data_IF_383117998682
#
_entry.id   IF_383117998682
#
_cell.length_a   1.000
_cell.length_b   1.000
_cell.length_c   1.000
_cell.angle_alpha   90.00
_cell.angle_beta   90.00
_cell.angle_gamma   90.00
#
_symmetry.space_group_name_H-M   'P 1'
#
loop_
_entity.id
_entity.type
_entity.pdbx_description
1 polymer ?
#
# COMPACT_ATOMS: atom_id res chain seq x y z
N UNK A 1 -17.79 3.67 -3.36
CA UNK A 1 -19.02 3.65 -3.11
C UNK A 1 -19.58 2.20 -2.37
N UNK A 2 -21.09 2.42 -1.53
CA UNK A 2 -21.18 1.14 -1.20
C UNK A 2 -21.73 0.20 -1.93
N UNK A 3 -22.10 0.37 -3.18
CA UNK A 3 -22.16 -0.47 -4.13
C UNK A 3 -21.05 -1.37 -4.91
N UNK A 4 -19.66 -0.34 -4.61
CA UNK A 4 -18.57 -1.13 -5.00
C UNK A 4 -18.13 -1.99 -4.16
N UNK A 5 -18.48 -2.14 -2.98
CA UNK A 5 -18.16 -2.73 -1.82
C UNK A 5 -18.79 -3.86 -1.94
N UNK A 6 -20.22 -4.12 -2.28
CA UNK A 6 -20.88 -4.96 -2.10
C UNK A 6 -20.63 -5.58 -3.71
N UNK A 7 -20.52 -4.90 -4.49
CA UNK A 7 -20.12 -6.01 -5.92
C UNK A 7 -18.59 -7.01 -5.23
N UNK A 8 -18.17 -6.03 -4.61
CA UNK A 8 -16.84 -6.91 -4.20
C UNK A 8 -16.68 -8.06 -3.69
N UNK A 9 -17.77 -7.98 -2.21
CA UNK A 9 -17.99 -8.91 -1.47
C UNK A 9 -18.63 -10.27 -2.34
N UNK A 10 -19.59 -9.64 -3.06
CA UNK A 10 -20.27 -10.65 -3.76
C UNK A 10 -19.44 -11.57 -4.89
N UNK A 11 -18.62 -10.92 -5.34
CA UNK A 11 -17.85 -11.45 -6.23
C UNK A 11 -16.40 -12.25 -5.66
N UNK A 12 -16.17 -12.19 -4.49
CA UNK A 12 -15.32 -12.62 -3.64
C UNK A 12 -16.00 -14.21 -2.82
N UNK A 13 -17.55 -14.11 -3.08
CA UNK A 13 -18.22 -15.25 -2.02
C UNK A 13 -17.48 -16.53 -2.60
N UNK A 14 -17.27 -16.69 -3.90
CA UNK A 14 -16.91 -17.63 -4.31
C UNK A 14 -15.73 -17.86 -4.72
N UNK A 15 -14.73 -17.29 -4.50
CA UNK A 15 -13.02 -17.05 -4.53
C UNK A 15 -12.35 -17.53 -3.52
N UNK A 16 -11.91 -19.06 -3.96
CA UNK A 16 -10.98 -19.27 -2.88
C UNK A 16 -9.87 -18.44 -2.70
N UNK A 17 -9.61 -18.29 -1.13
CA UNK A 17 -8.27 -17.57 -0.90
C UNK A 17 -8.86 -15.88 -0.37
N UNK A 18 -10.18 -15.80 -0.51
CA UNK A 18 -10.23 -14.73 -0.37
C UNK A 18 -10.67 -14.18 1.30
N UNK A 19 -10.22 -13.59 2.26
CA UNK A 19 -10.94 -13.53 3.78
C UNK A 19 -11.08 -12.12 4.09
N UNK A 20 -12.26 -12.28 4.81
CA UNK A 20 -12.40 -10.97 5.55
C UNK A 20 -12.08 -10.96 6.98
N UNK A 21 -11.57 -10.11 7.82
CA UNK A 21 -11.31 -10.08 9.15
C UNK A 21 -12.30 -8.93 10.23
N UNK A 22 -12.70 -8.91 10.64
CA UNK A 22 -13.25 -7.65 11.73
C UNK A 22 -12.71 -7.61 13.19
N UNK A 23 -12.90 -7.09 13.89
CA UNK A 23 -13.12 -6.24 14.81
C UNK A 23 -14.32 -5.78 15.81
N UNK A 24 -14.68 -6.68 16.46
CA UNK A 24 -15.52 -5.78 17.29
C UNK A 24 -15.75 -5.29 18.69
N UNK A 25 -16.33 -4.62 18.98
CA UNK A 25 -15.88 -4.13 19.97
C UNK A 25 -17.64 -3.34 20.59
N UNK A 26 -18.26 -3.98 21.67
CA UNK A 26 -19.54 -4.05 21.90
C UNK A 26 -20.93 -4.12 20.67
N UNK A 27 -20.30 -5.62 20.24
CA UNK A 27 -21.20 -5.75 19.13
C UNK A 27 -21.19 -4.63 17.82
N UNK A 28 -20.16 -3.65 17.63
CA UNK A 28 -20.34 -2.88 16.35
C UNK A 28 -18.82 -3.11 15.57
N UNK A 29 -18.81 -2.72 14.73
CA UNK A 29 -18.02 -3.72 13.87
C UNK A 29 -17.13 -2.15 13.47
N UNK A 30 -15.37 -2.20 14.01
CA UNK A 30 -14.63 -1.23 14.62
C UNK A 30 -13.53 -1.17 13.55
N UNK A 31 -12.94 -2.20 13.25
CA UNK A 31 -12.27 -2.06 12.40
C UNK A 31 -12.44 -3.42 11.18
N UNK A 32 -11.97 -3.48 10.06
CA UNK A 32 -11.81 -4.39 9.31
C UNK A 32 -10.85 -4.93 8.17
N UNK A 33 -10.31 -5.98 7.89
CA UNK A 33 -9.15 -5.84 6.83
C UNK A 33 -9.76 -7.11 5.53
N UNK A 34 -9.15 -6.67 4.81
CA UNK A 34 -9.76 -8.36 3.53
C UNK A 34 -8.50 -8.37 2.92
N UNK A 35 -8.22 -9.50 2.81
CA UNK A 35 -6.44 -10.56 2.37
C UNK A 35 -7.03 -11.62 1.47
N UNK A 36 -6.19 -11.38 0.07
CA UNK A 36 -6.28 -13.06 -0.63
C UNK A 36 -5.16 -13.31 -1.09
N UNK A 37 -5.28 -14.47 -0.68
CA UNK A 37 -4.16 -15.62 -0.81
C UNK A 37 -4.33 -15.73 -2.17
N UNK A 38 -3.00 -16.01 -2.80
CA UNK A 38 -3.19 -16.40 -3.91
C UNK A 38 -1.35 -17.24 -4.48
N UNK A 39 -1.20 -18.66 -4.36
CA UNK A 39 -0.13 -19.36 -4.15
C UNK A 39 0.31 -19.24 -2.94
N UNK A 40 1.60 -18.90 -2.53
CA UNK A 40 2.37 -18.63 -1.19
C UNK A 40 2.42 -17.74 -0.70
N UNK A 41 1.38 -16.36 -1.22
CA UNK A 41 1.24 -15.09 -0.97
C UNK A 41 -0.04 -14.76 -0.34
N UNK A 42 -0.41 -14.00 0.60
CA UNK A 42 -0.95 -13.74 1.14
C UNK A 42 -1.33 -12.33 1.38
N UNK A 43 -1.90 -11.71 0.70
CA UNK A 43 -2.36 -9.89 0.09
C UNK A 43 -3.21 -9.57 1.03
N UNK A 44 -2.68 -8.42 1.97
CA UNK A 44 -3.86 -7.25 2.31
C UNK A 44 -3.96 -6.34 1.56
N UNK A 45 -5.16 -6.79 1.22
CA UNK A 45 -6.02 -5.32 0.27
C UNK A 45 -6.04 -4.28 0.51
N UNK A 46 -7.05 -4.64 1.63
CA UNK A 46 -7.81 -3.40 2.57
C UNK A 46 -8.25 -3.57 3.91
N UNK A 47 -7.51 -2.30 4.69
CA UNK A 47 -7.73 -2.36 6.08
C UNK A 47 -8.16 -0.74 6.55
N UNK A 48 -9.20 -0.92 7.47
CA UNK A 48 -9.57 0.14 7.81
C UNK A 48 -10.27 0.07 9.02
N UNK A 49 -10.28 1.21 9.21
CA UNK A 49 -10.74 1.32 10.84
C UNK A 49 -11.89 2.56 11.66
N UNK A 50 -12.76 2.73 12.57
CA UNK A 50 -12.91 3.93 12.71
C UNK A 50 -12.06 4.69 13.34
N UNK A 51 -12.38 5.93 13.38
CA UNK A 51 -11.59 7.01 13.85
C UNK A 51 -11.59 6.86 15.68
N UNK A 52 -13.09 6.65 16.05
CA UNK A 52 -13.31 6.69 16.86
C UNK A 52 -12.60 5.92 18.31
N UNK A 53 -12.35 4.82 17.40
CA UNK A 53 -11.39 3.45 18.29
C UNK A 53 -10.52 3.35 17.80
N UNK A 54 -9.56 3.88 17.09
CA UNK A 54 -8.32 4.27 17.40
C UNK A 54 -7.65 4.11 17.95
N UNK A 55 -7.74 4.79 19.01
CA UNK A 55 -6.77 4.66 20.66
C UNK A 55 -7.07 3.62 21.28
N UNK A 56 -7.88 2.84 21.20
CA UNK A 56 -8.57 1.16 21.50
C UNK A 56 -7.19 0.43 21.13
N UNK A 57 -6.79 0.69 20.17
CA UNK A 57 -5.46 -0.39 19.47
C UNK A 57 -5.96 -1.37 18.37
N UNK A 58 -7.77 -1.27 18.12
CA UNK A 58 -8.09 -1.58 17.18
C UNK A 58 -7.35 -2.30 15.49
N UNK A 59 -6.64 -1.39 15.53
CA UNK A 59 -6.20 -1.81 13.98
C UNK A 59 -4.65 -2.81 14.48
N UNK A 60 -3.84 -2.58 15.96
CA UNK A 60 -2.72 -3.07 15.99
C UNK A 60 -3.57 -5.02 16.44
N UNK A 61 -4.13 -4.81 16.92
CA UNK A 61 -4.81 -6.34 17.48
C UNK A 61 -5.46 -6.83 15.88
N UNK A 62 -6.34 -5.84 15.37
CA UNK A 62 -6.55 -6.65 13.68
C UNK A 62 -5.21 -7.34 13.18
N UNK A 63 -4.07 -6.87 13.26
CA UNK A 63 -3.37 -6.69 11.85
C UNK A 63 -2.39 -8.09 12.72
N UNK A 64 -2.26 -8.03 13.89
CA UNK A 64 -1.63 -8.78 14.79
C UNK A 64 -2.14 -10.18 14.89
N UNK A 65 -3.16 -10.57 15.04
CA UNK A 65 -4.54 -11.78 15.18
C UNK A 65 -4.26 -11.97 13.25
N UNK A 66 -4.64 -11.08 12.44
CA UNK A 66 -4.27 -11.99 10.99
C UNK A 66 -3.57 -12.70 10.32
N UNK A 67 -2.05 -11.55 11.37
CA UNK A 67 -0.69 -11.71 10.84
C UNK A 67 0.17 -13.66 11.70
N UNK A 68 -0.80 -13.49 12.70
CA UNK A 68 -0.12 -14.59 13.66
C UNK A 68 -1.16 -15.86 12.72
N UNK A 69 -2.47 -15.98 12.68
CA UNK A 69 -3.05 -16.64 11.81
C UNK A 69 -2.48 -16.90 10.47
N UNK A 70 -2.58 -16.37 9.55
CA UNK A 70 -1.64 -16.76 8.58
C UNK A 70 -0.21 -17.06 8.11
N UNK A 71 0.58 -16.52 9.54
CA UNK A 71 2.13 -17.29 9.42
C UNK A 71 1.65 -18.68 10.15
N UNK A 72 0.58 -19.18 10.14
CA UNK A 72 1.00 -20.46 10.74
C UNK A 72 0.01 -21.96 10.31
N UNK A 73 -0.11 -20.70 8.98
CA UNK A 73 -0.91 -21.36 7.95
C UNK A 73 0.66 -22.36 6.99
N UNK A 74 0.92 -23.47 6.99
CA UNK A 74 2.18 -24.16 6.30
C UNK A 74 2.34 -23.85 4.54
N UNK A 75 0.83 -23.20 3.95
CA UNK A 75 0.74 -23.12 2.60
C UNK A 75 1.39 -21.62 2.52
N UNK A 76 1.48 -20.84 3.77
CA UNK A 76 1.46 -19.09 3.51
C UNK A 76 3.17 -19.03 3.27
N UNK A 77 3.39 -18.78 2.25
CA UNK A 77 5.75 -18.33 2.35
C UNK A 77 5.80 -17.03 3.00
N UNK A 78 4.23 -16.06 2.31
CA UNK A 78 4.77 -14.50 2.66
C UNK A 78 3.27 -13.89 2.71
N UNK A 79 3.27 -12.80 3.62
CA UNK A 79 2.03 -11.86 3.70
C UNK A 79 3.02 -10.61 2.72
N UNK A 80 2.22 -9.83 1.95
CA UNK A 80 2.15 -8.93 1.61
C UNK A 80 1.45 -7.36 1.91
N UNK A 81 2.25 -6.85 2.71
CA UNK A 81 1.17 -5.44 3.45
C UNK A 81 1.00 -4.17 2.45
N UNK A 82 1.03 -4.40 0.98
CA UNK A 82 0.64 -3.07 -0.11
C UNK A 82 2.28 -2.97 -0.23
N UNK A 83 1.88 -1.28 -1.33
CA UNK A 83 3.22 -1.00 -1.43
C UNK A 83 3.32 -0.10 -0.84
N UNK A 84 4.60 0.56 -0.48
CA UNK A 84 4.67 1.87 -0.38
C UNK A 84 3.84 3.42 -1.28
N UNK A 85 3.14 3.78 -0.66
CA UNK A 85 2.47 4.82 -0.97
C UNK A 85 3.23 6.46 -0.79
N UNK A 86 3.65 7.06 -2.20
CA UNK A 86 4.27 8.54 -2.14
C UNK A 86 3.42 9.12 -1.33
N UNK A 87 2.95 8.79 -1.32
CA UNK A 87 1.28 10.28 -0.61
C UNK A 87 0.90 9.55 0.85
N UNK A 88 1.14 8.60 1.34
CA UNK A 88 0.98 8.35 2.78
C UNK A 88 1.78 9.04 3.77
N UNK A 89 0.97 9.00 4.49
CA UNK A 89 2.11 9.49 5.58
C UNK A 89 3.07 8.71 6.16
N UNK A 90 4.04 9.23 6.96
CA UNK A 90 5.64 8.50 7.00
C UNK A 90 5.05 7.32 8.49
N UNK A 91 3.96 7.78 9.58
CA UNK A 91 3.43 6.67 10.24
C UNK A 91 2.56 5.48 9.68
N UNK A 92 2.38 5.80 8.53
CA UNK A 92 1.99 4.20 7.93
C UNK A 92 2.78 3.29 7.94
N UNK A 93 3.62 3.73 7.46
CA UNK A 93 5.44 2.41 7.20
C UNK A 93 5.84 2.29 8.54
N UNK A 94 6.06 3.48 9.50
CA UNK A 94 6.35 3.32 10.88
C UNK A 94 5.53 2.10 11.30
N UNK A 95 4.21 2.17 11.30
CA UNK A 95 3.27 1.53 11.85
C UNK A 95 3.31 0.02 11.49
N UNK A 96 3.63 -0.09 9.92
CA UNK A 96 4.07 -1.99 9.54
C UNK A 96 5.54 -2.03 9.97
N UNK A 97 6.73 -0.99 10.07
CA UNK A 97 7.62 -1.59 10.98
C UNK A 97 7.28 -2.22 12.43
N UNK A 98 6.49 -1.64 13.14
CA UNK A 98 6.30 -1.83 14.30
C UNK A 98 5.21 -3.67 13.95
N UNK A 99 4.95 -3.62 13.68
CA UNK A 99 4.06 -5.07 13.18
C UNK A 99 5.16 -5.87 12.62
N UNK A 100 6.38 -5.99 12.45
CA UNK A 100 7.86 -6.37 11.99
C UNK A 100 7.43 -7.01 10.47
N UNK A 101 6.94 -5.88 9.93
CA UNK A 101 6.97 -5.98 8.46
C UNK A 101 8.23 -5.54 7.94
N UNK A 102 8.66 -6.15 6.73
CA UNK A 102 9.99 -5.33 6.56
C UNK A 102 9.95 -4.75 5.41
N UNK A 103 10.67 -4.48 4.68
CA UNK A 103 10.52 -3.38 3.58
C UNK A 103 11.05 -4.29 2.55
N UNK A 104 10.60 -4.92 1.35
CA UNK A 104 11.18 -5.45 0.54
C UNK A 104 11.27 -4.57 -0.89
N UNK A 105 12.29 -4.54 -1.80
CA UNK A 105 12.19 -3.81 -3.21
C UNK A 105 11.23 -4.51 -4.08
N UNK A 106 10.31 -4.11 -4.64
CA UNK A 106 9.47 -4.55 -6.16
C UNK A 106 10.04 -3.44 -7.11
N UNK A 107 9.65 -4.11 -8.30
CA UNK A 107 9.51 -3.81 -9.77
C UNK A 107 8.46 -3.30 -9.91
N UNK A 108 7.58 -2.41 -9.62
CA UNK A 108 6.51 -1.58 -10.25
C UNK A 108 6.37 -0.63 -11.41
N UNK A 109 5.84 -0.49 -12.42
CA UNK A 109 6.03 0.50 -13.56
C UNK A 109 4.64 0.76 -13.93
N UNK A 110 4.81 2.09 -13.91
CA UNK A 110 3.20 3.00 -14.20
C UNK A 110 3.69 3.29 -15.89
N UNK A 111 2.46 2.57 -16.65
CA UNK A 111 2.57 2.77 -18.26
C UNK A 111 1.15 3.42 -18.57
N UNK A 112 1.15 4.74 -18.84
CA UNK A 112 0.42 5.60 -19.60
C UNK A 112 -0.10 4.92 -21.18
N UNK A 113 -0.89 5.47 -21.66
CA UNK A 113 -1.42 5.40 -22.84
C UNK A 113 -0.46 6.32 -23.85
N UNK A 114 -0.02 5.80 -25.17
CA UNK A 114 1.21 6.07 -25.78
C UNK A 114 0.98 7.75 -26.35
N UNK A 115 -0.11 8.41 -26.47
CA UNK A 115 -0.61 9.27 -26.78
C UNK A 115 -0.68 10.66 -25.52
N UNK A 116 -0.75 9.61 -24.07
CA UNK A 116 -1.05 10.73 -22.91
C UNK A 116 0.45 10.69 -22.36
N UNK A 117 1.65 10.28 -22.80
CA UNK A 117 3.00 9.95 -22.66
C UNK A 117 4.02 11.26 -22.29
N UNK A 118 3.43 11.53 -23.78
CA UNK A 118 4.17 13.18 -24.05
C UNK A 118 4.05 14.15 -22.92
N UNK A 119 2.62 14.17 -22.27
CA UNK A 119 2.13 15.51 -21.60
C UNK A 119 2.51 15.30 -20.01
N UNK A 120 3.42 13.93 -19.69
CA UNK A 120 3.68 13.58 -18.50
C UNK A 120 5.12 13.69 -18.41
N UNK A 121 5.36 15.43 -18.27
CA UNK A 121 6.89 15.64 -18.10
C UNK A 121 7.09 16.40 -17.06
N UNK A 122 8.19 16.86 -16.33
CA UNK A 122 9.03 18.05 -15.63
C UNK A 122 7.65 18.76 -15.21
N UNK A 123 7.86 19.60 -16.86
CA UNK A 123 6.95 20.64 -16.64
C UNK A 123 5.35 20.57 -15.84
N UNK A 124 4.44 19.60 -16.35
CA UNK A 124 3.21 19.13 -16.33
C UNK A 124 2.97 18.89 -14.99
N UNK A 125 4.29 18.14 -13.90
CA UNK A 125 4.18 17.63 -12.93
C UNK A 125 4.68 19.15 -11.87
N UNK A 126 5.48 19.63 -12.22
CA UNK A 126 5.23 20.96 -11.17
C UNK A 126 4.14 22.09 -11.70
N UNK A 127 3.19 22.22 -12.40
CA UNK A 127 2.03 23.05 -12.51
C UNK A 127 1.21 22.31 -11.72
N UNK A 128 0.97 20.67 -11.75
CA UNK A 128 -0.18 19.67 -10.88
C UNK A 128 0.31 19.71 -9.55
N UNK A 129 1.79 19.88 -9.14
CA UNK A 129 2.14 20.37 -7.98
C UNK A 129 1.82 21.62 -7.23
N UNK A 130 2.03 22.61 -7.92
CA UNK A 130 1.32 23.92 -7.59
C UNK A 130 0.27 23.97 -7.47
N UNK A 131 -0.74 23.30 -8.34
CA UNK A 131 -2.31 23.45 -8.60
C UNK A 131 -2.82 22.60 -6.80
N UNK A 132 -1.69 20.88 -6.43
CA UNK A 132 -2.30 20.22 -5.15
C UNK A 132 -1.93 20.88 -4.53
N UNK A 133 -0.55 22.18 -4.25
CA UNK A 133 -0.68 22.64 -2.89
C UNK A 133 -1.26 23.83 -2.24
N UNK A 134 -1.75 24.21 -3.75
CA UNK A 134 -3.49 25.29 -3.35
C UNK A 134 -4.53 24.78 -3.05
N UNK A 135 -5.00 23.76 -3.22
CA UNK A 135 -5.91 22.36 -3.34
C UNK A 135 -5.64 21.95 -2.44
N UNK A 136 -5.35 21.33 -1.08
CA UNK A 136 -4.71 19.80 -0.32
C UNK A 136 -6.11 18.93 0.24
N UNK A 137 -7.07 19.73 -0.17
CA UNK A 137 -8.16 18.96 -0.02
C UNK A 137 -8.87 18.10 -0.91
N UNK A 138 -8.13 18.27 -1.88
CA UNK A 138 -9.02 17.54 -3.28
C UNK A 138 -7.85 16.24 -3.61
N UNK A 139 -8.47 15.20 -3.13
CA UNK A 139 -7.76 13.72 -3.05
C UNK A 139 -7.74 13.59 -4.54
N UNK A 140 -8.74 13.41 -5.49
CA UNK A 140 -8.15 13.44 -7.05
C UNK A 140 -7.33 14.03 -7.39
N UNK A 141 -6.71 14.97 -7.21
CA UNK A 141 -6.04 15.87 -8.04
C UNK A 141 -4.30 15.31 -7.38
N UNK A 142 -4.33 14.92 -5.97
CA UNK A 142 -3.25 14.42 -4.82
C UNK A 142 -2.75 13.17 -5.88
N UNK A 143 -3.60 12.55 -6.33
CA UNK A 143 -3.67 11.20 -6.49
C UNK A 143 -3.10 11.27 -7.99
N UNK A 144 -3.27 12.13 -8.57
CA UNK A 144 -3.11 12.20 -9.86
C UNK A 144 -1.36 12.86 -10.23
N UNK A 145 -1.14 13.56 -9.32
CA UNK A 145 0.20 14.32 -8.96
C UNK A 145 0.84 13.18 -8.08
N UNK A 146 0.40 12.27 -7.34
CA UNK A 146 1.35 11.26 -7.10
C UNK A 146 1.84 9.94 -8.08
N UNK A 147 1.12 9.88 -9.10
CA UNK A 147 0.65 8.91 -9.88
C UNK A 147 2.26 9.48 -11.32
N UNK A 148 1.62 10.87 -11.32
CA UNK A 148 3.11 11.53 -12.59
C UNK A 148 4.18 11.87 -11.61
N UNK A 149 4.48 11.72 -10.30
CA UNK A 149 5.76 11.62 -9.91
C UNK A 149 6.05 10.50 -9.98
N UNK A 150 5.81 9.43 -9.63
CA UNK A 150 5.75 8.03 -9.81
C UNK A 150 6.14 7.66 -10.96
N UNK A 151 5.51 8.02 -12.19
CA UNK A 151 5.68 7.96 -13.44
C UNK A 151 7.10 8.42 -14.05
N UNK A 152 7.48 9.42 -12.95
CA UNK A 152 8.94 10.49 -14.10
C UNK A 152 9.98 9.61 -13.15
N UNK A 153 9.94 9.33 -11.44
CA UNK A 153 11.12 8.85 -10.65
C UNK A 153 11.26 7.59 -11.06
N UNK A 154 10.10 6.89 -11.65
CA UNK A 154 10.29 5.19 -12.06
C UNK A 154 10.89 5.43 -14.01
N UNK A 155 11.88 6.58 -14.20
CA UNK A 155 12.11 6.65 -15.36
C UNK A 155 13.45 6.99 -14.86
N UNK A 156 14.00 7.48 -13.53
CA UNK A 156 15.60 7.88 -13.32
C UNK A 156 16.13 6.42 -12.67
N UNK A 157 17.34 6.04 -12.82
CA UNK A 157 17.96 5.17 -12.05
C UNK A 157 17.88 5.05 -10.66
N UNK A 158 17.65 3.49 -10.05
CA UNK A 158 17.36 3.28 -8.65
C UNK A 158 18.31 4.26 -7.76
N UNK A 159 19.15 4.37 -7.98
CA UNK A 159 20.11 5.05 -6.64
C UNK A 159 20.00 6.60 -7.09
N UNK A 160 19.13 7.39 -7.98
CA UNK A 160 18.85 8.28 -8.02
C UNK A 160 17.33 8.88 -7.96
N UNK A 161 16.65 7.51 -7.63
CA UNK A 161 15.40 7.66 -6.86
C UNK A 161 15.08 8.53 -5.44
N UNK A 162 13.80 8.83 -5.24
CA UNK A 162 13.70 9.27 -4.02
C UNK A 162 13.12 8.45 -3.25
N UNK A 163 13.75 8.48 -1.72
CA UNK A 163 13.93 7.30 -0.86
C UNK A 163 13.20 7.85 0.15
N UNK A 164 11.61 6.69 0.98
CA UNK A 164 11.37 7.46 2.15
C UNK A 164 12.19 7.42 3.20
N UNK A 165 11.93 8.82 4.03
CA UNK A 165 13.10 9.00 5.24
C UNK A 165 12.94 7.50 6.46
N UNK A 166 12.37 7.17 6.12
CA UNK A 166 11.98 5.47 7.27
C UNK A 166 13.03 4.62 6.48
N UNK A 167 13.26 4.73 5.50
CA UNK A 167 14.31 3.81 4.80
C UNK A 167 15.63 4.17 4.48
N UNK A 168 15.81 5.39 4.62
CA UNK A 168 17.38 5.70 4.13
C UNK A 168 18.42 5.40 5.06
N UNK A 169 18.14 5.11 6.33
CA UNK A 169 19.18 4.32 6.62
C UNK A 169 19.48 2.58 6.54
N UNK A 170 18.20 2.16 5.90
CA UNK A 170 18.28 0.32 5.27
C UNK A 170 18.62 0.74 3.69
N UNK A 171 18.97 1.93 3.14
CA UNK A 171 18.69 1.87 1.62
C UNK A 171 19.68 1.00 1.25
N UNK A 172 21.18 0.84 1.49
CA UNK A 172 21.66 0.27 1.00
C UNK A 172 21.74 -1.50 1.24
N UNK A 173 21.27 -1.42 2.36
CA UNK A 173 20.60 -3.20 2.34
C UNK A 173 19.79 -3.26 1.85
N UNK A 174 18.58 -2.63 1.40
CA UNK A 174 17.62 -2.92 0.42
C UNK A 174 18.30 -2.84 -1.09
N UNK A 175 19.18 -1.96 -1.18
CA UNK A 175 19.42 -1.66 -2.92
C UNK A 175 20.78 -3.24 -2.68
N UNK A 176 21.15 -3.75 -2.22
CA UNK A 176 21.84 -5.05 -2.38
C UNK A 176 20.90 -5.71 -2.30
N UNK A 177 20.04 -5.98 -1.89
CA UNK A 177 18.89 -7.29 -1.83
C UNK A 177 18.24 -7.45 -3.11
N UNK A 178 18.23 -5.88 -3.80
CA UNK A 178 17.55 -5.64 -5.28
C UNK A 178 18.21 -6.50 -5.98
N UNK A 179 20.16 -6.14 -5.96
CA UNK A 179 20.81 -6.76 -7.08
C UNK A 179 20.87 -8.49 -7.31
N UNK A 180 21.32 -8.56 -5.87
CA UNK A 180 21.04 -10.52 -5.78
C UNK A 180 19.46 -10.69 -6.29
N UNK A 181 18.50 -10.49 -6.32
CA UNK A 181 17.29 -10.77 -7.01
C UNK A 181 17.17 -10.94 -8.23
N UNK A 182 18.17 -10.27 -9.04
CA UNK A 182 18.09 -9.78 -10.20
C UNK A 182 19.12 -11.14 -11.46
N UNK A 183 19.50 -12.13 -10.72
CA UNK A 183 20.60 -13.07 -11.52
C UNK A 183 19.54 -13.94 -11.66
#
# INVERSE_FOLDING_TARGET
SQAWWQRLCASADDLPGFEAWGVLVEDQLTASLIAFTCDDCCSILYQQSRTDFLSQGVNNALTYEFTREAVARPQIGRIFYGLHSLDAPETVDQYKFRMRYVARPVRQRVVFHSWLSPLFNQTTHRVLRTIVQKRPSHAQLAKTEGMVRFYLEGQRPLAEQSWPEVLLEQKEIIFNQAKTQTV
#
